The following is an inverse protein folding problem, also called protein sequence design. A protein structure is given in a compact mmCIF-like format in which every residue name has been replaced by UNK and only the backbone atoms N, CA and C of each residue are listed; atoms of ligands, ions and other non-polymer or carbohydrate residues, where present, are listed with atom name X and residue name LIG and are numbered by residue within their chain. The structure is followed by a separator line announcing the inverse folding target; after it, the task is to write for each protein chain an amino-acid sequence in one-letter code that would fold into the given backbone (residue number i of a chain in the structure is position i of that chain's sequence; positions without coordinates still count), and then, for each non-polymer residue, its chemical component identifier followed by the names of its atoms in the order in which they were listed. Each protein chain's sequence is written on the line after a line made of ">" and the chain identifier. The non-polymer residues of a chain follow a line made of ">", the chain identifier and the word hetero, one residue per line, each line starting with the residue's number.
data_IF_206160959952
#
_entry.id   IF_206160959952
#
_cell.length_a   1.000
_cell.length_b   1.000
_cell.length_c   1.000
_cell.angle_alpha   90.00
_cell.angle_beta   90.00
_cell.angle_gamma   90.00
#
_symmetry.space_group_name_H-M   'P 1'
#
loop_
_entity.id
_entity.type
_entity.pdbx_description
1 polymer ?
#
# COMPACT_ATOMS: atom_id res chain seq x y z
N UNK A 1 -17.83 21.21 72.34
CA UNK A 1 -19.32 21.27 71.26
C UNK A 1 -18.49 21.13 70.13
N UNK A 2 -18.00 20.45 69.28
CA UNK A 2 -17.40 20.56 67.93
C UNK A 2 -18.69 19.88 67.09
N UNK A 3 -19.28 20.37 66.24
CA UNK A 3 -20.31 20.18 65.20
C UNK A 3 -20.74 21.31 64.48
N UNK A 4 -19.41 21.84 63.73
CA UNK A 4 -19.85 22.89 62.73
C UNK A 4 -19.10 22.53 61.52
N UNK A 5 -17.83 21.49 61.32
CA UNK A 5 -16.77 21.63 60.63
C UNK A 5 -16.78 20.38 59.93
N UNK A 6 -18.39 19.51 59.73
CA UNK A 6 -18.44 18.36 58.68
C UNK A 6 -18.61 18.29 57.64
N UNK A 7 -19.98 19.58 57.65
CA UNK A 7 -20.66 19.32 56.28
C UNK A 7 -19.88 20.15 55.42
N UNK A 8 -18.98 20.70 55.63
CA UNK A 8 -17.39 21.76 54.72
C UNK A 8 -16.29 20.50 54.29
N UNK A 9 -16.26 19.91 55.48
CA UNK A 9 -15.32 18.67 54.87
C UNK A 9 -15.55 17.80 54.14
N UNK A 10 -17.31 17.36 54.16
CA UNK A 10 -17.83 16.09 53.52
C UNK A 10 -17.92 16.83 51.80
N UNK A 11 -18.53 18.34 52.02
CA UNK A 11 -18.46 18.56 50.25
C UNK A 11 -17.47 18.61 49.83
N UNK A 12 -16.00 18.88 50.11
CA UNK A 12 -14.36 18.94 50.29
C UNK A 12 -14.54 17.54 49.21
N UNK A 13 -14.66 16.72 50.10
CA UNK A 13 -14.13 15.15 50.32
C UNK A 13 -15.54 14.69 49.01
N UNK A 14 -16.57 15.17 48.19
CA UNK A 14 -17.40 14.89 47.52
C UNK A 14 -17.07 15.49 46.28
N UNK A 15 -16.68 16.47 46.20
CA UNK A 15 -15.90 17.61 45.04
C UNK A 15 -14.61 16.83 44.71
N UNK A 16 -13.33 16.70 45.34
CA UNK A 16 -12.65 15.92 45.55
C UNK A 16 -12.71 14.63 44.20
N UNK A 17 -13.82 13.54 44.90
CA UNK A 17 -13.87 12.22 44.26
C UNK A 17 -14.85 12.93 43.11
N UNK A 18 -15.52 13.53 43.20
CA UNK A 18 -16.03 14.18 41.44
C UNK A 18 -14.93 14.55 40.63
N UNK A 19 -13.91 15.30 40.98
CA UNK A 19 -13.17 16.03 40.04
C UNK A 19 -12.29 14.81 39.90
N UNK A 20 -11.56 13.48 40.48
CA UNK A 20 -11.03 13.02 39.99
C UNK A 20 -11.91 11.74 39.23
N UNK A 21 -12.65 11.37 39.08
CA UNK A 21 -13.74 10.79 37.91
C UNK A 21 -13.73 11.55 36.67
N UNK A 22 -13.64 12.74 36.70
CA UNK A 22 -13.65 13.82 35.46
C UNK A 22 -12.05 13.40 34.87
N UNK A 23 -11.04 14.17 36.30
CA UNK A 23 -9.94 13.76 35.31
C UNK A 23 -9.54 12.18 34.65
N UNK A 24 -10.10 10.66 35.65
CA UNK A 24 -9.85 9.66 34.90
C UNK A 24 -10.84 9.61 33.96
N UNK A 25 -12.15 10.06 33.65
CA UNK A 25 -12.95 10.26 32.27
C UNK A 25 -12.11 10.69 31.19
N UNK A 26 -11.22 11.88 31.30
CA UNK A 26 -10.72 12.58 30.17
C UNK A 26 -9.67 11.39 30.02
N UNK A 27 -8.54 11.30 31.06
CA UNK A 27 -7.72 10.26 30.51
C UNK A 27 -7.60 9.38 29.82
N UNK A 28 -8.74 8.19 30.13
CA UNK A 28 -9.53 7.44 29.59
C UNK A 28 -9.65 7.78 28.13
N UNK A 29 -10.27 8.73 27.98
CA UNK A 29 -11.11 9.70 26.42
C UNK A 29 -9.42 9.78 25.89
N UNK A 30 -8.87 10.41 26.12
CA UNK A 30 -7.40 10.71 25.41
C UNK A 30 -6.46 9.48 25.20
N UNK A 31 -6.59 8.50 26.18
CA UNK A 31 -5.53 7.60 25.67
C UNK A 31 -6.71 6.57 24.94
N UNK A 32 -7.99 6.61 25.17
CA UNK A 32 -8.49 5.97 23.77
C UNK A 32 -8.49 6.28 22.23
N UNK A 33 -8.78 8.09 22.57
CA UNK A 33 -8.57 8.46 21.08
C UNK A 33 -7.28 8.35 20.33
N UNK A 34 -6.70 8.57 21.56
CA UNK A 34 -4.83 8.39 21.41
C UNK A 34 -4.70 7.26 20.83
N UNK A 35 -4.95 5.79 20.99
CA UNK A 35 -4.72 4.70 20.94
C UNK A 35 -5.18 4.34 19.48
N UNK A 36 -6.90 4.54 19.05
CA UNK A 36 -7.34 5.04 17.50
C UNK A 36 -7.06 5.69 16.57
N UNK A 37 -6.00 7.28 17.08
CA UNK A 37 -5.47 7.90 16.09
C UNK A 37 -4.26 7.57 15.49
N UNK A 38 -3.06 6.77 16.91
CA UNK A 38 -1.86 6.49 16.51
C UNK A 38 -1.97 4.72 16.08
N UNK A 39 -2.77 4.27 16.24
CA UNK A 39 -3.15 2.76 15.34
C UNK A 39 -3.48 3.42 13.47
N UNK A 40 -4.59 3.45 13.68
CA UNK A 40 -4.81 4.19 12.11
C UNK A 40 -3.82 5.10 11.38
N UNK A 41 -3.58 5.61 11.77
CA UNK A 41 -2.40 6.26 11.38
C UNK A 41 -0.98 5.74 10.89
N UNK A 42 -0.61 4.51 12.33
CA UNK A 42 0.52 3.81 11.82
C UNK A 42 0.23 2.61 10.92
N UNK A 43 -1.05 2.40 10.73
CA UNK A 43 -1.22 1.43 9.84
C UNK A 43 -0.96 2.13 8.33
N UNK A 44 -2.23 3.57 8.18
CA UNK A 44 -2.01 3.55 6.74
C UNK A 44 -0.53 4.21 6.44
N UNK A 45 0.40 4.61 7.61
CA UNK A 45 1.80 4.99 6.68
C UNK A 45 1.79 3.68 6.57
N UNK A 46 2.29 2.93 7.25
CA UNK A 46 3.27 1.18 7.27
C UNK A 46 2.43 0.95 5.41
N UNK A 47 0.90 0.99 5.32
CA UNK A 47 0.57 0.36 3.94
C UNK A 47 0.79 1.44 3.24
N UNK A 48 0.56 2.52 3.49
CA UNK A 48 1.13 3.34 1.94
C UNK A 48 3.09 3.37 1.57
N UNK A 49 3.73 3.10 2.71
CA UNK A 49 4.96 2.60 2.58
C UNK A 49 5.26 1.22 1.70
N UNK A 50 4.29 0.20 1.90
CA UNK A 50 4.58 -0.87 1.59
C UNK A 50 4.22 -1.11 0.22
N UNK A 51 3.07 0.15 -0.06
CA UNK A 51 2.61 0.45 -1.34
C UNK A 51 3.65 0.59 -2.58
N UNK A 52 4.38 1.81 -1.92
CA UNK A 52 5.16 2.13 -2.57
C UNK A 52 6.55 1.20 -3.06
N UNK A 53 6.71 0.47 -1.85
CA UNK A 53 8.07 -0.14 -2.38
C UNK A 53 7.48 -1.46 -3.18
N UNK A 54 6.05 -2.06 -3.15
CA UNK A 54 5.99 -2.57 -4.32
C UNK A 54 5.45 -2.42 -5.75
N UNK A 55 5.05 -0.77 -5.96
CA UNK A 55 4.64 0.04 -6.43
C UNK A 55 6.57 -0.15 -7.43
N UNK A 56 7.85 0.16 -6.76
CA UNK A 56 9.07 0.21 -6.88
C UNK A 56 9.27 -0.66 -7.65
N UNK A 57 9.11 -2.02 -6.90
CA UNK A 57 9.59 -3.22 -7.24
C UNK A 57 8.96 -4.20 -8.64
N UNK A 58 7.39 -3.57 -8.96
CA UNK A 58 6.80 -3.97 -9.91
C UNK A 58 7.28 -3.39 -11.48
N UNK A 59 7.63 -1.87 -10.88
CA UNK A 59 7.95 -0.49 -12.09
C UNK A 59 9.42 -1.83 -12.42
N UNK A 60 10.49 -2.33 -11.81
CA UNK A 60 11.21 -2.29 -11.89
C UNK A 60 11.60 -4.14 -12.49
N UNK A 61 10.51 -4.80 -12.25
CA UNK A 61 10.66 -6.24 -12.62
C UNK A 61 9.79 -5.88 -14.25
N UNK A 62 8.91 -5.16 -14.56
CA UNK A 62 8.25 -4.66 -15.43
C UNK A 62 9.24 -4.91 -16.62
N UNK A 63 9.62 -3.30 -16.40
CA UNK A 63 10.96 -2.61 -16.76
C UNK A 63 11.86 -3.46 -17.25
N UNK A 64 11.99 -4.55 -16.94
CA UNK A 64 13.35 -5.86 -16.80
C UNK A 64 12.42 -6.91 -17.68
N UNK A 65 11.48 -7.01 -17.64
CA UNK A 65 10.95 -7.94 -18.28
C UNK A 65 11.20 -7.68 -19.71
N UNK A 66 10.80 -6.46 -20.24
CA UNK A 66 10.14 -5.37 -21.59
C UNK A 66 11.66 -5.96 -22.13
N UNK A 67 13.12 -5.66 -21.49
CA UNK A 67 14.15 -5.71 -21.94
C UNK A 67 14.43 -7.29 -22.57
N UNK A 68 14.04 -7.86 -21.87
CA UNK A 68 14.26 -9.56 -21.68
C UNK A 68 13.03 -10.50 -23.14
N UNK A 69 12.33 -9.59 -23.18
CA UNK A 69 11.16 -9.87 -24.25
C UNK A 69 11.76 -9.48 -25.50
N UNK A 70 12.70 -8.30 -25.61
CA UNK A 70 13.12 -7.51 -26.83
C UNK A 70 14.18 -8.40 -27.29
N UNK A 71 14.70 -8.81 -26.01
CA UNK A 71 16.44 -9.91 -26.43
C UNK A 71 16.22 -11.06 -26.67
N UNK A 72 14.80 -11.71 -26.21
CA UNK A 72 14.84 -12.62 -26.87
C UNK A 72 13.58 -13.29 -28.23
N UNK A 73 13.06 -12.21 -28.31
CA UNK A 73 12.39 -12.12 -29.53
C UNK A 73 13.36 -12.40 -30.91
N UNK A 74 13.64 -13.44 -31.18
CA UNK A 74 13.85 -13.59 -32.72
C UNK A 74 12.39 -13.89 -33.56
N UNK A 75 12.19 -12.75 -33.79
CA UNK A 75 10.89 -11.99 -35.36
C UNK A 75 10.85 -13.15 -35.38
N UNK A 76 9.47 -14.23 -35.04
CA UNK A 76 9.00 -15.19 -35.79
C UNK A 76 7.34 -14.85 -35.07
N UNK A 77 6.47 -14.61 -36.68
CA UNK A 77 5.12 -14.18 -36.80
C UNK A 77 4.72 -13.24 -35.62
N UNK A 78 5.04 -12.68 -34.15
CA UNK A 78 4.28 -12.22 -33.63
C UNK A 78 4.98 -10.90 -33.18
N UNK A 79 4.09 -9.55 -32.68
CA UNK A 79 4.74 -8.49 -32.60
C UNK A 79 5.57 -8.40 -31.65
N UNK A 80 6.20 -7.52 -31.06
CA UNK A 80 6.71 -7.25 -29.85
C UNK A 80 6.00 -6.54 -28.88
N UNK A 81 5.27 -5.91 -29.08
CA UNK A 81 3.72 -5.54 -28.24
C UNK A 81 2.95 -6.65 -27.70
N UNK A 82 2.62 -7.86 -28.80
CA UNK A 82 1.69 -9.14 -28.27
C UNK A 82 2.86 -9.80 -27.45
N UNK A 83 4.04 -10.36 -27.67
CA UNK A 83 4.73 -10.13 -26.76
C UNK A 83 5.02 -9.76 -25.18
N UNK A 84 5.17 -8.54 -25.28
CA UNK A 84 5.10 -8.04 -24.04
C UNK A 84 3.99 -8.01 -23.75
N UNK A 85 2.85 -7.99 -23.94
CA UNK A 85 1.58 -7.85 -23.05
C UNK A 85 1.32 -9.49 -22.24
N UNK A 86 1.35 -10.01 -23.23
CA UNK A 86 1.63 -12.26 -22.93
C UNK A 86 2.01 -12.25 -21.46
N UNK A 87 3.83 -11.54 -21.91
CA UNK A 87 4.24 -12.19 -20.80
C UNK A 87 4.32 -11.22 -19.56
N UNK A 88 3.56 -9.98 -20.05
CA UNK A 88 3.60 -9.00 -18.78
C UNK A 88 1.98 -9.48 -17.83
N UNK A 89 1.32 -10.11 -18.56
CA UNK A 89 -0.35 -11.35 -18.05
C UNK A 89 0.62 -12.57 -17.46
N UNK A 90 1.32 -12.72 -17.50
CA UNK A 90 1.76 -13.83 -17.21
C UNK A 90 2.88 -13.64 -15.90
N UNK A 91 3.43 -12.78 -15.74
CA UNK A 91 3.97 -12.27 -14.76
C UNK A 91 3.01 -11.82 -13.48
N UNK A 92 1.55 -11.14 -14.21
CA UNK A 92 1.16 -10.32 -13.04
C UNK A 92 0.41 -11.60 -12.42
N UNK A 93 0.23 -12.73 -13.30
CA UNK A 93 -0.48 -14.03 -12.98
C UNK A 93 0.18 -14.90 -12.03
N UNK A 94 1.93 -15.26 -12.16
CA UNK A 94 2.78 -15.36 -11.32
C UNK A 94 3.01 -14.50 -10.06
N UNK A 95 3.24 -13.40 -10.04
CA UNK A 95 3.58 -12.16 -9.18
C UNK A 95 2.41 -12.44 -7.86
N UNK A 96 1.15 -12.99 -8.43
CA UNK A 96 -0.39 -12.85 -7.53
C UNK A 96 -0.35 -13.91 -6.71
N UNK A 97 0.26 -15.19 -7.78
CA UNK A 97 0.72 -16.29 -7.00
C UNK A 97 1.22 -16.51 -6.03
N UNK A 98 1.89 -15.98 -6.60
CA UNK A 98 3.52 -15.94 -4.84
C UNK A 98 2.89 -14.62 -4.09
N UNK A 99 2.32 -13.70 -4.36
CA UNK A 99 1.72 -12.50 -3.43
C UNK A 99 0.50 -12.78 -2.87
N UNK A 100 -0.15 -13.83 -3.11
CA UNK A 100 -1.47 -13.84 -2.01
C UNK A 100 -1.21 -14.64 -0.82
N UNK A 101 -0.03 -15.47 -0.59
CA UNK A 101 0.31 -15.91 0.62
C UNK A 101 1.42 -15.12 1.21
N UNK A 102 1.86 -13.75 1.06
CA UNK A 102 2.64 -13.24 1.56
C UNK A 102 2.56 -11.76 1.94
N UNK A 103 1.55 -11.30 1.41
CA UNK A 103 1.76 -9.71 1.37
C UNK A 103 -0.37 -9.05 2.04
N UNK A 104 0.30 -8.35 2.67
CA UNK A 104 -1.78 -7.72 2.91
C UNK A 104 -2.04 -7.10 1.60
N UNK A 105 -1.61 -6.86 0.47
CA UNK A 105 -2.21 -6.27 -0.48
C UNK A 105 -1.78 -6.79 -1.87
N UNK A 106 -2.86 -7.14 -2.18
CA UNK A 106 -3.01 -8.06 -3.71
C UNK A 106 -2.87 -7.19 -5.02
N UNK A 107 -1.93 -7.09 -6.15
CA UNK A 107 -1.76 -6.25 -6.87
C UNK A 107 -2.42 -7.32 -8.15
N UNK A 108 -3.07 -6.64 -8.76
CA UNK A 108 -3.66 -7.04 -10.00
C UNK A 108 -3.16 -6.13 -11.49
N UNK A 109 -2.36 -6.56 -11.84
CA UNK A 109 -2.36 -5.89 -13.33
C UNK A 109 -3.81 -5.79 -14.88
N UNK A 110 -4.03 -4.58 -15.10
CA UNK A 110 -5.32 -4.78 -15.83
C UNK A 110 -4.89 -3.63 -17.09
N UNK A 111 -5.75 -3.37 -18.05
CA UNK A 111 -4.86 -2.84 -19.32
C UNK A 111 -3.92 -3.08 -19.50
N UNK A 112 -2.98 -3.68 -20.06
CA UNK A 112 -1.41 -3.96 -20.27
C UNK A 112 -1.37 -3.81 -21.78
N UNK A 113 -0.89 -2.24 -22.01
CA UNK A 113 -0.74 -1.89 -23.11
C UNK A 113 0.90 -1.33 -23.77
N UNK A 114 0.80 -2.76 -24.55
CA UNK A 114 2.44 -2.33 -24.43
C UNK A 114 3.03 -1.56 -25.92
N UNK A 115 3.85 -0.75 -26.02
CA UNK A 115 4.33 0.31 -27.20
C UNK A 115 5.65 0.25 -27.91
N UNK A 116 5.83 -0.04 -29.03
CA UNK A 116 7.14 -0.45 -30.20
C UNK A 116 7.31 0.45 -30.95
N UNK A 117 8.78 0.83 -31.37
CA UNK A 117 8.69 1.57 -32.29
C UNK A 117 9.98 0.40 -33.14
N UNK A 118 9.39 0.11 -34.30
CA UNK A 118 10.28 -1.30 -35.23
C UNK A 118 10.99 -2.06 -34.36
N UNK A 119 11.31 -2.50 -34.07
CA UNK A 119 12.01 -3.56 -33.12
C UNK A 119 12.35 -3.39 -31.78
N UNK A 120 12.19 -1.87 -31.16
CA UNK A 120 12.83 -1.75 -30.20
C UNK A 120 11.01 -1.15 -29.04
N UNK A 121 11.01 -1.72 -28.07
CA UNK A 121 10.45 -2.08 -27.01
C UNK A 121 10.37 -0.84 -26.18
N UNK A 122 9.71 0.28 -26.06
CA UNK A 122 9.69 1.36 -25.56
C UNK A 122 8.82 1.49 -23.95
N UNK A 123 7.81 1.16 -23.87
CA UNK A 123 7.31 1.13 -22.51
C UNK A 123 5.70 0.49 -22.69
N UNK A 124 5.27 0.16 -21.62
CA UNK A 124 4.35 -0.19 -21.15
C UNK A 124 2.95 0.47 -20.17
N UNK A 125 2.02 0.48 -20.98
CA UNK A 125 1.21 1.11 -19.63
C UNK A 125 0.43 -0.05 -19.37
N UNK A 126 0.32 0.39 -17.65
CA UNK A 126 -0.46 -0.82 -17.18
C UNK A 126 -1.37 -0.14 -15.77
N UNK A 127 -2.85 -1.03 -16.04
CA UNK A 127 -3.52 -0.04 -14.99
C UNK A 127 -3.74 -1.19 -13.61
N UNK A 128 -2.75 -0.93 -12.56
CA UNK A 128 -2.43 -1.60 -11.27
C UNK A 128 -3.52 -1.18 -10.32
N UNK A 129 -4.29 -2.34 -10.03
CA UNK A 129 -5.37 -2.37 -9.20
C UNK A 129 -4.93 -3.00 -7.73
N UNK A 130 -4.43 -2.28 -6.76
CA UNK A 130 -4.34 -2.46 -4.93
C UNK A 130 -5.39 -2.84 -4.30
N UNK A 131 -5.81 -3.88 -4.52
CA UNK A 131 -6.44 -4.17 -3.48
C UNK A 131 -5.92 -4.81 -2.08
N UNK A 132 -6.41 -4.01 -0.78
CA UNK A 132 -6.29 -4.36 0.53
C UNK A 132 -7.20 -4.85 1.47
N UNK A 133 -7.32 -5.17 2.87
CA UNK A 133 -8.36 -5.47 3.58
C UNK A 133 -9.67 -4.51 4.09
N UNK A 134 -9.30 -3.18 3.48
CA UNK A 134 -9.85 -1.44 3.39
C UNK A 134 -9.90 -1.09 2.61
N UNK A 135 -9.11 -0.74 1.51
CA UNK A 135 -8.99 0.07 0.61
C UNK A 135 -8.80 -0.98 -0.93
N UNK A 136 -9.70 -0.34 -1.81
CA UNK A 136 -9.56 -0.71 -3.23
C UNK A 136 -9.42 0.59 -4.47
N UNK A 137 -7.68 0.64 -4.67
CA UNK A 137 -7.78 2.25 -5.75
C UNK A 137 -7.10 1.45 -6.92
N UNK A 138 -7.33 2.18 -7.98
CA UNK A 138 -6.71 1.88 -9.50
C UNK A 138 -6.10 2.77 -9.38
N UNK A 139 -4.88 2.47 -10.06
CA UNK A 139 -4.14 3.35 -10.58
C UNK A 139 -3.22 2.99 -12.45
N UNK A 140 -3.38 3.70 -13.21
CA UNK A 140 -3.02 3.38 -14.63
C UNK A 140 -1.14 4.02 -14.44
N UNK A 141 -0.44 3.36 -15.15
CA UNK A 141 1.19 4.24 -15.09
C UNK A 141 2.27 3.50 -16.03
N UNK A 142 2.69 4.39 -16.66
CA UNK A 142 3.56 4.59 -18.04
C UNK A 142 5.01 3.80 -17.22
N UNK A 143 5.49 2.38 -17.50
CA UNK A 143 6.67 1.99 -16.84
C UNK A 143 7.69 1.92 -18.54
N UNK A 144 8.50 2.34 -18.13
CA UNK A 144 9.30 2.71 -19.51
C UNK A 144 10.34 1.15 -19.45
N UNK A 145 10.61 1.01 -20.19
CA UNK A 145 11.72 -0.06 -20.55
C UNK A 145 13.31 0.16 -19.72
N UNK A 146 13.66 -0.88 -18.92
CA UNK A 146 14.92 -0.75 -18.10
C UNK A 146 15.03 -1.73 -16.98
N UNK A 147 16.22 -2.22 -16.80
CA UNK A 147 17.04 -3.17 -15.57
C UNK A 147 17.64 -2.25 -14.80
N UNK A 148 17.10 -2.09 -13.77
CA UNK A 148 18.58 -1.21 -12.92
C UNK A 148 19.44 -2.26 -12.45
N UNK A 149 20.63 -1.81 -12.99
CA UNK A 149 22.20 -2.74 -12.74
C UNK A 149 22.91 -3.27 -14.02
N UNK A 150 22.31 -2.19 -15.73
CA UNK A 150 22.76 -2.46 -16.95
C UNK A 150 23.29 -3.95 -17.00
N UNK A 151 21.93 -4.79 -17.43
CA UNK A 151 22.04 -6.56 -17.95
C UNK A 151 21.71 -6.09 -19.15
N UNK A 152 22.55 -6.00 -20.24
CA UNK A 152 22.16 -6.81 -21.51
C UNK A 152 21.84 -8.66 -21.53
#
# INVERSE_FOLDING_TARGET
>A
MAMMSDDRAQLILIGAIALAFVILGIVVVYNGVLFTETLSSSETSQSASSAAVTEHELNQSVGCLLVWVEAESSAEDESLEDLAETNVSRFDSAYRNATVQSTPAVVQLSDIDANASGEDLQNVTVTTEYESHSLSYNRTRTIDKGCPGGGT
#
